data_IF_083886911591
#
_entry.id   IF_083886911591
#
_cell.length_a   1.000
_cell.length_b   1.000
_cell.length_c   1.000
_cell.angle_alpha   90.00
_cell.angle_beta   90.00
_cell.angle_gamma   90.00
#
_symmetry.space_group_name_H-M   'P 1'
#
loop_
_entity.id
_entity.type
_entity.pdbx_description
1 polymer ?
#
# COMPACT_ATOMS: atom_id res chain seq x y z
N UNK A 1 3.63 15.56 6.11
CA UNK A 1 3.59 16.25 8.04
C UNK A 1 3.06 17.05 8.39
N UNK A 2 2.63 17.81 7.36
CA UNK A 2 1.69 19.00 7.99
C UNK A 2 0.88 18.85 8.67
N UNK A 3 -0.15 17.85 8.19
CA UNK A 3 -1.17 16.89 8.49
C UNK A 3 -1.16 15.87 9.66
N UNK A 4 0.09 15.47 10.26
CA UNK A 4 0.30 14.20 11.04
C UNK A 4 0.53 15.39 12.47
N UNK A 5 1.41 16.33 12.03
CA UNK A 5 1.43 17.92 13.40
C UNK A 5 0.39 17.93 13.48
N UNK A 6 -0.55 18.73 12.47
CA UNK A 6 -1.86 19.28 13.20
C UNK A 6 -2.68 18.01 13.66
N UNK A 7 -2.96 16.87 13.89
CA UNK A 7 -3.65 15.79 14.54
C UNK A 7 -2.85 15.80 15.43
N UNK A 8 -1.67 15.47 15.77
CA UNK A 8 -0.92 15.30 17.24
C UNK A 8 -1.20 16.53 17.64
N UNK A 9 -1.01 17.92 17.97
CA UNK A 9 -1.83 18.77 18.27
C UNK A 9 -3.18 18.95 18.46
N UNK A 10 -3.95 18.51 17.80
CA UNK A 10 -5.40 18.54 18.16
C UNK A 10 -6.26 17.23 18.89
N UNK A 11 -5.18 16.10 18.92
CA UNK A 11 -5.64 14.50 19.59
C UNK A 11 -4.73 14.11 20.86
N UNK A 12 -3.55 15.05 21.16
CA UNK A 12 -3.12 15.22 22.28
C UNK A 12 -1.59 14.28 22.30
N UNK A 13 -1.38 13.81 21.00
CA UNK A 13 -0.09 12.76 20.81
C UNK A 13 0.98 13.47 20.12
N UNK A 14 2.22 13.38 20.45
CA UNK A 14 3.48 13.92 19.95
C UNK A 14 4.26 12.84 19.21
N UNK A 15 4.10 13.66 17.52
CA UNK A 15 5.37 12.91 16.94
C UNK A 15 6.57 13.46 17.08
N UNK A 16 7.49 12.70 17.21
CA UNK A 16 9.35 13.18 16.56
C UNK A 16 9.77 12.48 15.50
N UNK A 17 9.41 13.65 14.73
CA UNK A 17 10.01 13.26 13.08
C UNK A 17 11.62 13.24 13.07
N UNK A 18 12.35 11.83 12.45
CA UNK A 18 13.75 12.28 12.13
C UNK A 18 13.41 11.73 10.58
N UNK A 19 13.99 12.55 9.62
CA UNK A 19 14.43 12.42 8.19
C UNK A 19 15.80 11.78 8.07
N UNK A 20 15.55 10.66 7.31
CA UNK A 20 16.63 10.02 6.91
C UNK A 20 16.36 9.69 5.52
N UNK A 21 17.89 9.51 4.52
CA UNK A 21 18.51 9.50 3.22
C UNK A 21 17.77 8.21 3.17
N UNK A 22 17.14 7.97 1.81
CA UNK A 22 16.78 6.88 1.41
C UNK A 22 16.53 6.91 -0.11
N UNK A 23 17.03 5.43 -0.97
CA UNK A 23 16.80 5.49 -2.11
C UNK A 23 17.44 6.25 -2.92
N UNK A 24 17.29 7.24 -4.20
CA UNK A 24 18.24 7.60 -4.90
C UNK A 24 19.11 9.28 -4.49
N UNK A 25 18.45 9.97 -3.99
CA UNK A 25 18.83 10.78 -2.61
C UNK A 25 20.17 10.25 -2.14
N UNK A 26 20.10 8.71 -1.40
CA UNK A 26 20.73 8.17 -0.83
C UNK A 26 22.11 7.86 -1.31
N UNK A 27 21.82 7.26 -2.89
CA UNK A 27 22.98 6.77 -3.54
C UNK A 27 23.64 8.19 -4.10
N UNK A 28 23.10 9.18 -4.46
CA UNK A 28 23.94 10.62 -4.65
C UNK A 28 25.01 10.40 -3.35
N UNK A 29 24.60 10.81 -2.24
CA UNK A 29 25.05 11.17 -1.42
C UNK A 29 26.10 10.22 -0.70
N UNK A 30 25.59 9.01 -0.57
CA UNK A 30 26.52 8.08 0.00
C UNK A 30 26.74 6.51 -1.08
N UNK A 31 26.38 6.77 -2.12
CA UNK A 31 26.40 5.56 -3.11
C UNK A 31 26.07 4.50 -2.62
N UNK A 32 24.99 4.31 -1.99
CA UNK A 32 24.32 3.61 -1.08
C UNK A 32 22.38 3.79 -0.91
N UNK A 33 21.74 2.59 -1.67
CA UNK A 33 19.86 3.44 -2.03
C UNK A 33 19.85 3.13 -0.39
N UNK A 34 20.64 2.46 0.79
CA UNK A 34 20.06 2.20 2.01
C UNK A 34 21.28 2.23 2.84
N UNK A 35 21.90 3.64 3.15
CA UNK A 35 22.55 3.93 3.76
C UNK A 35 22.14 3.01 5.64
N UNK A 36 23.94 2.91 6.17
CA UNK A 36 23.94 2.70 7.40
C UNK A 36 23.54 3.09 8.59
N UNK A 37 23.74 4.27 8.86
CA UNK A 37 22.60 5.23 9.63
C UNK A 37 20.96 5.45 9.54
N UNK A 38 20.73 5.29 8.71
CA UNK A 38 19.54 4.89 8.16
C UNK A 38 18.55 3.32 8.86
N UNK A 39 19.49 2.43 8.90
CA UNK A 39 19.18 1.48 9.10
C UNK A 39 19.02 1.12 10.92
N UNK A 40 20.61 1.61 10.93
CA UNK A 40 20.45 1.97 12.59
C UNK A 40 19.21 2.65 13.66
N UNK A 41 18.32 3.43 12.50
CA UNK A 41 17.53 4.59 13.08
C UNK A 41 16.17 3.73 13.21
N UNK A 42 15.92 2.63 12.42
CA UNK A 42 14.50 1.48 12.36
C UNK A 42 14.26 0.90 13.81
N UNK A 43 15.51 0.45 14.44
CA UNK A 43 14.82 -0.62 15.56
C UNK A 43 14.30 0.78 16.99
N UNK A 44 14.79 1.98 16.90
CA UNK A 44 14.67 3.43 17.45
C UNK A 44 13.02 3.66 17.10
N UNK A 45 12.44 3.50 16.10
CA UNK A 45 11.18 3.89 15.28
C UNK A 45 9.78 3.11 15.46
N UNK A 46 9.18 4.27 15.60
CA UNK A 46 7.65 3.27 15.91
C UNK A 46 6.71 3.17 14.76
N UNK A 47 7.15 4.10 13.70
CA UNK A 47 7.06 3.55 12.39
C UNK A 47 7.66 4.29 11.11
N UNK A 48 8.04 3.44 9.87
CA UNK A 48 8.26 4.33 8.71
C UNK A 48 7.31 4.51 8.14
N UNK A 49 7.11 5.69 7.49
CA UNK A 49 7.10 6.81 7.17
C UNK A 49 7.72 6.97 5.13
N UNK A 50 7.17 6.76 4.13
CA UNK A 50 8.32 6.73 3.46
C UNK A 50 7.58 7.44 1.89
N UNK A 51 8.49 8.26 1.77
CA UNK A 51 8.16 8.96 -0.06
C UNK A 51 8.11 8.04 -1.08
N UNK A 52 7.69 7.99 -2.29
CA UNK A 52 8.29 7.58 -3.76
C UNK A 52 9.83 7.19 -3.82
N UNK A 53 10.23 5.84 -4.07
CA UNK A 53 11.67 6.04 -4.87
C UNK A 53 11.81 5.63 -5.83
N UNK A 54 12.77 5.96 -6.51
CA UNK A 54 13.25 5.89 -8.01
C UNK A 54 13.01 7.12 -9.09
N UNK A 55 13.93 7.01 -10.46
CA UNK A 55 13.44 7.72 -11.29
C UNK A 55 14.74 7.53 -12.41
N UNK A 56 14.29 8.09 -13.11
CA UNK A 56 15.23 8.08 -14.91
C UNK A 56 17.01 7.83 -14.68
N UNK A 57 17.30 9.11 -13.57
CA UNK A 57 18.75 9.23 -12.93
C UNK A 57 19.32 7.74 -12.86
N UNK A 58 18.93 6.79 -12.32
CA UNK A 58 19.36 5.52 -11.32
C UNK A 58 18.73 4.43 -12.29
N UNK A 59 18.24 4.76 -13.41
CA UNK A 59 17.56 3.42 -14.27
C UNK A 59 18.78 1.95 -14.41
N UNK A 60 19.45 3.04 -15.23
CA UNK A 60 20.52 2.36 -16.22
C UNK A 60 21.97 2.31 -14.68
N UNK A 61 21.75 2.24 -13.61
CA UNK A 61 23.10 2.42 -12.84
C UNK A 61 22.71 0.80 -12.10
N UNK A 62 24.21 0.03 -11.81
CA UNK A 62 24.35 -0.95 -11.11
C UNK A 62 23.81 -0.96 -9.55
N UNK A 63 23.56 0.43 -8.83
CA UNK A 63 22.99 0.53 -7.82
C UNK A 63 21.76 1.34 -8.33
N UNK A 64 20.37 0.81 -7.87
CA UNK A 64 19.21 0.92 -7.98
C UNK A 64 18.03 1.59 -6.56
N UNK A 65 17.48 2.43 -6.30
CA UNK A 65 16.74 3.08 -5.49
C UNK A 65 15.64 1.64 -4.97
N UNK A 66 15.26 0.50 -5.82
CA UNK A 66 14.51 -0.17 -5.57
C UNK A 66 15.17 -1.31 -4.76
N UNK A 67 16.69 -1.14 -5.09
CA UNK A 67 17.48 -2.66 -4.31
C UNK A 67 17.24 -2.06 -2.48
N UNK A 68 16.96 -0.97 -2.02
CA UNK A 68 17.09 -0.09 -0.84
C UNK A 68 15.33 -0.87 -0.65
N UNK A 69 14.48 -0.35 -1.22
CA UNK A 69 13.14 -0.67 -0.83
C UNK A 69 13.32 -2.18 -0.47
N UNK A 70 13.84 -3.19 -1.01
CA UNK A 70 13.58 -4.32 -1.13
C UNK A 70 14.48 -4.81 0.38
N UNK A 71 15.82 -4.34 0.87
CA UNK A 71 16.01 -4.40 1.76
C UNK A 71 15.72 -3.52 2.98
N UNK A 72 15.19 -2.60 2.83
CA UNK A 72 14.23 -2.13 3.72
C UNK A 72 13.02 -3.22 4.33
N UNK A 73 12.07 -3.34 3.52
CA UNK A 73 11.35 -4.49 3.87
C UNK A 73 11.71 -5.92 4.57
N UNK A 74 12.72 -6.54 3.97
CA UNK A 74 13.58 -6.90 4.40
C UNK A 74 13.96 -6.87 6.27
N UNK A 75 14.60 -6.04 6.38
CA UNK A 75 15.22 -5.24 7.76
C UNK A 75 13.95 -5.38 8.34
N UNK A 76 12.69 -4.79 8.31
CA UNK A 76 11.60 -4.43 9.09
C UNK A 76 10.68 -5.89 8.94
N UNK A 77 11.05 -6.79 8.48
CA UNK A 77 10.72 -8.39 7.98
C UNK A 77 8.78 -8.05 7.99
N UNK A 78 8.83 -7.04 7.11
CA UNK A 78 7.42 -6.53 6.81
C UNK A 78 7.05 -7.44 6.07
N UNK A 79 5.99 -8.51 5.92
CA UNK A 79 5.28 -9.67 5.21
C UNK A 79 3.95 -9.16 4.20
N UNK A 80 3.30 -8.58 5.07
CA UNK A 80 1.67 -8.22 4.74
C UNK A 80 2.15 -7.08 4.12
N UNK A 81 1.53 -6.55 2.74
CA UNK A 81 1.27 -5.46 2.20
C UNK A 81 -0.13 -4.76 1.78
N UNK A 82 -0.46 -4.10 2.83
CA UNK A 82 -2.48 -3.83 3.05
C UNK A 82 -2.41 -2.70 1.94
N UNK A 83 -3.52 -3.16 1.05
CA UNK A 83 -3.90 -1.96 -0.03
C UNK A 83 -5.33 -1.74 0.05
N UNK A 84 -5.66 -1.10 1.00
CA UNK A 84 -7.52 -0.42 0.59
C UNK A 84 -7.65 -0.25 -0.84
N UNK A 85 -8.89 -0.78 -1.23
CA UNK A 85 -9.67 0.15 -2.44
C UNK A 85 -10.51 0.38 -2.69
N UNK A 86 -11.04 1.43 -2.41
CA UNK A 86 -12.14 2.28 -1.60
C UNK A 86 -12.51 3.27 -3.02
N UNK A 87 -13.87 3.71 -2.79
CA UNK A 87 -14.22 4.78 -3.63
C UNK A 87 -14.86 5.78 -2.02
N UNK A 88 -13.85 6.49 -2.04
CA UNK A 88 -13.64 7.53 -1.02
C UNK A 88 -14.56 8.73 -1.63
N UNK A 89 -15.38 8.86 -2.62
CA UNK A 89 -16.21 9.94 -3.00
C UNK A 89 -16.67 9.78 -4.05
N UNK A 90 -17.96 9.74 -4.37
CA UNK A 90 -18.83 9.67 -5.84
C UNK A 90 -18.28 10.45 -6.98
N UNK A 91 -17.78 11.93 -6.08
CA UNK A 91 -17.09 12.64 -7.12
C UNK A 91 -16.09 12.47 -7.74
N UNK A 92 -15.18 11.93 -7.54
CA UNK A 92 -14.04 11.46 -8.41
C UNK A 92 -14.73 9.91 -9.06
N UNK A 93 -14.42 10.39 -10.48
CA UNK A 93 -15.22 9.29 -11.27
C UNK A 93 -13.75 8.44 -11.42
N UNK A 94 -14.75 6.92 -11.66
CA UNK A 94 -14.56 5.78 -12.12
C UNK A 94 -14.53 5.21 -13.35
N UNK A 95 -13.12 5.02 -14.20
CA UNK A 95 -13.48 4.08 -16.12
C UNK A 95 -14.15 3.44 -16.02
N UNK A 96 -15.19 2.64 -14.96
CA UNK A 96 -16.42 2.11 -14.53
C UNK A 96 -17.70 2.67 -14.50
N UNK A 97 -18.91 2.14 -15.01
CA UNK A 97 -20.18 2.40 -14.27
C UNK A 97 -20.54 2.60 -12.95
N UNK A 98 -20.77 3.61 -12.38
CA UNK A 98 -21.29 3.67 -10.66
C UNK A 98 -21.75 2.28 -10.04
N UNK A 99 -22.71 1.95 -11.10
CA UNK A 99 -23.30 0.53 -10.36
C UNK A 99 -21.98 -0.52 -10.39
N UNK A 100 -20.88 -0.29 -10.72
CA UNK A 100 -20.05 -1.57 -10.60
C UNK A 100 -19.14 -1.24 -9.41
N UNK A 101 -19.63 0.04 -9.46
CA UNK A 101 -18.34 1.00 -7.76
C UNK A 101 -18.49 1.76 -6.96
N UNK A 102 -20.48 1.77 -7.20
CA UNK A 102 -20.86 2.41 -5.67
C UNK A 102 -20.56 1.62 -4.22
N UNK A 103 -19.91 2.48 -3.45
CA UNK A 103 -19.91 1.19 -2.10
C UNK A 103 -19.05 0.32 -2.34
N UNK A 104 -18.07 0.80 -3.40
CA UNK A 104 -16.16 -0.07 -3.60
C UNK A 104 -15.42 0.17 -1.91
N UNK A 105 -15.27 -0.92 -1.25
CA UNK A 105 -14.60 -1.12 -0.01
C UNK A 105 -13.95 -2.37 -0.37
N UNK A 106 -13.07 -3.23 -0.79
CA UNK A 106 -12.16 -3.81 -0.56
C UNK A 106 -10.32 -3.50 -0.47
N UNK A 107 -9.95 -4.41 0.14
CA UNK A 107 -8.77 -4.55 0.82
C UNK A 107 -7.43 -5.76 -0.54
N UNK A 108 -7.00 -5.43 -0.84
CA UNK A 108 -6.02 -6.44 -1.19
C UNK A 108 -4.33 -6.68 -0.51
N UNK A 109 -4.21 -7.56 -0.14
CA UNK A 109 -3.26 -8.15 0.76
C UNK A 109 -2.31 -8.66 -0.31
N UNK A 110 -1.22 -8.55 -0.28
CA UNK A 110 0.04 -8.63 -1.04
C UNK A 110 1.14 -8.91 -0.48
N UNK A 111 1.63 -10.32 -0.17
CA UNK A 111 2.46 -10.85 0.12
C UNK A 111 4.13 -10.20 -0.32
N UNK A 112 4.83 -9.96 0.60
CA UNK A 112 6.00 -9.04 0.50
C UNK A 112 7.42 -9.23 0.72
N UNK A 113 8.15 -10.75 0.85
CA UNK A 113 8.71 -10.77 0.96
C UNK A 113 9.74 -12.11 0.45
N UNK A 114 8.69 -12.68 -0.28
CA UNK A 114 8.69 -13.71 -0.96
C UNK A 114 8.87 -13.69 -2.63
N UNK A 115 8.54 -14.71 -3.41
CA UNK A 115 8.46 -15.00 -4.97
C UNK A 115 9.38 -14.53 -5.83
N UNK A 116 8.92 -13.30 -6.70
CA UNK A 116 9.87 -13.59 -8.23
C UNK A 116 10.89 -12.60 -7.81
N UNK A 117 10.35 -11.59 -6.74
CA UNK A 117 11.20 -10.21 -6.63
C UNK A 117 12.37 -10.66 -5.35
N UNK A 118 12.24 -11.67 -5.04
CA UNK A 118 13.17 -12.06 -4.03
C UNK A 118 14.37 -13.25 -3.91
N UNK A 119 13.79 -13.95 -4.67
CA UNK A 119 14.29 -15.15 -5.56
C UNK A 119 15.48 -14.85 -6.52
N UNK A 120 16.41 -16.34 -6.54
CA UNK A 120 17.55 -16.04 -7.49
C UNK A 120 17.38 -15.52 -8.61
N UNK A 121 18.14 -14.59 -8.97
CA UNK A 121 17.92 -13.98 -10.42
C UNK A 121 19.77 -14.24 -11.26
N UNK A 122 18.99 -14.24 -12.42
CA UNK A 122 20.47 -14.65 -13.43
C UNK A 122 19.86 -13.83 -15.22
N UNK A 123 20.61 -12.70 -15.41
CA UNK A 123 20.69 -12.26 -16.60
C UNK A 123 21.92 -12.30 -17.40
N UNK A 124 22.10 -12.50 -18.58
CA UNK A 124 23.30 -13.26 -19.64
C UNK A 124 22.87 -12.18 -20.84
N UNK A 125 23.70 -12.21 -21.56
CA UNK A 125 23.14 -11.68 -23.17
C UNK A 125 22.15 -12.34 -23.54
N UNK A 126 22.06 -13.64 -23.50
CA UNK A 126 21.01 -14.01 -24.24
C UNK A 126 19.80 -14.80 -23.60
N UNK A 127 20.24 -14.89 -22.22
CA UNK A 127 19.06 -15.31 -21.16
C UNK A 127 18.70 -14.29 -19.80
N UNK A 128 17.49 -14.39 -19.67
CA UNK A 128 17.17 -13.56 -17.95
C UNK A 128 16.31 -14.88 -17.40
N UNK A 129 16.52 -15.19 -16.27
CA UNK A 129 15.81 -16.10 -15.06
C UNK A 129 15.08 -15.12 -13.90
N UNK A 130 14.01 -15.55 -13.63
CA UNK A 130 13.68 -15.25 -11.93
C UNK A 130 13.46 -16.43 -11.48
N UNK A 131 13.88 -16.48 -9.96
CA UNK A 131 13.01 -17.88 -9.59
C UNK A 131 11.80 -17.57 -8.58
N UNK A 132 10.40 -18.01 -9.04
CA UNK A 132 9.51 -17.99 -8.07
C UNK A 132 9.46 -19.22 -6.78
N UNK A 133 9.63 -18.58 -5.57
CA UNK A 133 9.81 -19.51 -4.43
C UNK A 133 9.27 -19.00 -2.96
N UNK A 134 8.25 -19.95 -2.38
CA UNK A 134 7.79 -19.88 -1.46
C UNK A 134 7.44 -20.71 -0.22
N UNK A 135 7.45 -20.49 0.81
CA UNK A 135 7.51 -21.53 1.57
C UNK A 135 6.00 -21.45 2.14
N UNK A 136 5.99 -23.00 3.40
CA UNK A 136 4.96 -22.77 3.68
C UNK A 136 4.84 -21.70 5.00
N UNK A 137 5.75 -21.13 5.42
CA UNK A 137 5.61 -20.23 6.70
C UNK A 137 5.10 -18.79 5.81
N UNK A 138 5.71 -18.60 4.90
CA UNK A 138 5.64 -17.12 4.39
C UNK A 138 4.31 -17.05 3.74
N UNK A 139 3.43 -18.36 3.48
CA UNK A 139 2.32 -18.24 2.77
C UNK A 139 0.98 -18.49 3.94
N UNK A 140 1.65 -19.33 5.05
CA UNK A 140 0.66 -18.91 5.98
C UNK A 140 0.73 -17.76 6.83
N UNK A 141 1.47 -17.01 6.90
CA UNK A 141 1.89 -15.67 7.95
C UNK A 141 0.87 -14.57 7.31
N UNK A 142 1.01 -14.60 5.83
CA UNK A 142 0.10 -13.56 5.24
C UNK A 142 -1.14 -14.35 4.81
N UNK A 143 -1.08 -15.21 4.81
CA UNK A 143 -2.53 -15.77 4.73
C UNK A 143 -3.83 -15.74 5.92
N UNK A 144 -3.06 -16.25 7.40
CA UNK A 144 -3.48 -15.65 8.75
C UNK A 144 -4.02 -13.97 8.69
N UNK A 145 -2.71 -13.42 8.20
CA UNK A 145 -3.23 -11.93 8.36
C UNK A 145 -4.59 -11.73 7.26
N UNK A 146 -4.77 -12.23 6.38
CA UNK A 146 -5.98 -11.76 5.53
C UNK A 146 -7.17 -12.04 6.43
N UNK A 147 -7.35 -13.24 7.18
CA UNK A 147 -8.29 -13.93 7.69
C UNK A 147 -8.68 -13.36 9.08
N UNK A 148 -8.01 -12.65 9.85
CA UNK A 148 -7.79 -11.76 10.70
C UNK A 148 -8.41 -11.21 10.59
N UNK A 149 -7.76 -10.11 9.72
CA UNK A 149 -8.53 -8.93 8.83
C UNK A 149 -9.79 -9.04 8.56
N UNK A 150 -10.41 -9.96 7.69
CA UNK A 150 -11.36 -10.62 7.05
C UNK A 150 -12.75 -10.40 8.37
N UNK A 151 -12.31 -10.69 9.37
CA UNK A 151 -12.94 -11.04 10.46
C UNK A 151 -13.65 -9.83 11.16
N UNK A 152 -12.85 -8.83 10.95
CA UNK A 152 -13.11 -7.38 11.85
C UNK A 152 -13.96 -6.81 9.94
N UNK A 153 -14.02 -7.51 9.25
CA UNK A 153 -14.78 -6.99 8.10
C UNK A 153 -16.32 -7.56 7.46
N UNK A 154 -16.09 -8.20 6.34
CA UNK A 154 -17.27 -8.89 6.02
C UNK A 154 -17.32 -10.11 6.11
N UNK A 155 -16.35 -10.80 6.46
CA UNK A 155 -15.74 -12.09 6.80
C UNK A 155 -15.78 -13.01 5.31
N UNK A 156 -15.18 -12.46 4.32
CA UNK A 156 -14.74 -12.88 3.15
C UNK A 156 -13.46 -12.60 2.43
N UNK A 157 -12.28 -13.96 2.43
CA UNK A 157 -11.12 -13.72 1.88
C UNK A 157 -11.51 -14.64 0.41
N UNK A 158 -10.64 -13.97 -0.54
CA UNK A 158 -10.81 -14.66 -1.98
C UNK A 158 -9.00 -14.76 -2.03
N UNK A 159 -8.88 -16.11 -1.83
CA UNK A 159 -7.25 -16.43 -2.54
C UNK A 159 -6.76 -16.59 -3.90
N UNK A 160 -5.51 -15.62 -4.26
CA UNK A 160 -5.73 -15.61 -5.70
C UNK A 160 -4.37 -16.29 -5.66
N UNK A 161 -4.62 -17.06 -7.10
CA UNK A 161 -3.12 -17.52 -7.75
C UNK A 161 -2.91 -18.12 -9.04
N UNK A 162 -2.08 -19.05 -9.26
CA UNK A 162 -1.89 -19.70 -10.59
C UNK A 162 -1.46 -20.81 -10.43
N UNK A 163 -2.29 -21.28 -9.67
CA UNK A 163 -1.96 -23.67 -9.35
C UNK A 163 -2.05 -23.83 -10.58
N UNK A 164 -2.92 -23.74 -11.75
CA UNK A 164 -3.22 -24.54 -12.69
C UNK A 164 -1.81 -24.77 -13.56
N UNK A 165 -0.57 -23.45 -13.18
CA UNK A 165 0.41 -23.57 -14.42
C UNK A 165 1.79 -23.71 -13.26
N UNK A 166 1.51 -22.65 -11.82
CA UNK A 166 3.43 -23.02 -10.95
C UNK A 166 2.89 -24.11 -9.81
N UNK A 167 4.02 -24.31 -9.75
CA UNK A 167 4.10 -24.77 -8.48
C UNK A 167 4.21 -24.23 -7.03
N UNK A 168 4.64 -23.07 -7.39
CA UNK A 168 4.95 -22.30 -5.87
C UNK A 168 2.91 -21.73 -5.48
N UNK A 169 2.62 -21.20 -6.74
CA UNK A 169 0.68 -21.42 -6.21
C UNK A 169 -0.03 -22.37 -5.99
N UNK A 170 0.66 -24.03 -6.55
CA UNK A 170 -0.08 -25.28 -5.75
C UNK A 170 0.58 -25.36 -4.28
N UNK A 171 1.28 -24.80 -4.04
CA UNK A 171 1.99 -24.58 -2.65
C UNK A 171 0.69 -23.68 -1.74
N UNK A 172 1.13 -22.54 -2.46
CA UNK A 172 0.05 -21.20 -2.07
C UNK A 172 -1.84 -22.02 -1.84
N UNK A 173 -2.14 -22.13 -2.77
CA UNK A 173 -3.37 -22.88 -2.69
C UNK A 173 -3.47 -24.06 -1.27
N UNK A 174 -2.63 -24.84 -1.52
CA UNK A 174 -2.58 -26.35 -0.82
C UNK A 174 -2.50 -25.45 1.18
N UNK A 175 -1.46 -24.57 0.81
CA UNK A 175 -0.89 -24.06 2.49
C UNK A 175 -2.55 -23.42 3.42
N UNK A 176 -3.12 -22.47 2.28
CA UNK A 176 -4.30 -21.71 2.40
C UNK A 176 -5.71 -22.56 3.05
N UNK A 177 -5.89 -24.01 2.21
CA UNK A 177 -6.80 -24.88 2.09
C UNK A 177 -6.43 -25.34 3.45
N UNK A 178 -5.13 -26.37 3.79
CA UNK A 178 -4.94 -26.97 4.18
C UNK A 178 -4.34 -26.85 6.29
N UNK A 179 -4.37 -25.18 5.90
CA UNK A 179 -3.45 -24.98 7.07
C UNK A 179 -4.18 -23.65 7.79
N UNK A 180 -4.79 -22.79 6.92
CA UNK A 180 -5.18 -21.71 7.60
C UNK A 180 -7.00 -21.97 7.62
N UNK A 181 -7.48 -21.81 6.56
CA UNK A 181 -8.83 -22.11 6.67
C UNK A 181 -9.41 -22.96 7.62
N UNK A 182 -9.18 -24.51 8.38
CA UNK A 182 -9.81 -25.21 9.20
C UNK A 182 -9.76 -24.26 10.63
N UNK A 183 -9.19 -22.85 10.64
CA UNK A 183 -8.90 -22.57 12.02
C UNK A 183 -10.14 -20.78 12.04
N UNK A 184 -10.23 -21.17 10.65
CA UNK A 184 -11.64 -19.92 10.56
C UNK A 184 -12.93 -20.82 9.77
N UNK A 185 -13.81 -21.09 10.68
CA UNK A 185 -14.81 -21.92 9.90
C UNK A 185 -15.71 -20.41 9.65
N UNK A 186 -15.30 -19.39 10.39
CA UNK A 186 -16.66 -18.39 10.05
C UNK A 186 -16.17 -17.43 9.07
N UNK A 187 -14.93 -17.82 8.51
CA UNK A 187 -14.57 -16.72 7.26
C UNK A 187 -14.79 -17.85 5.70
N UNK A 188 -15.59 -16.97 5.06
CA UNK A 188 -15.86 -17.32 3.44
C UNK A 188 -14.58 -17.47 2.90
N UNK A 189 -14.10 -18.97 2.75
CA UNK A 189 -13.19 -18.77 1.43
C UNK A 189 -13.41 -18.79 -0.04
N UNK A 190 -13.03 -18.40 -0.85
CA UNK A 190 -12.92 -18.50 -2.29
C UNK A 190 -11.60 -18.29 -2.91
N UNK A 191 -11.60 -18.94 -4.24
CA UNK A 191 -10.43 -19.05 -4.92
C UNK A 191 -10.80 -18.41 -6.06
N UNK A 192 -9.65 -17.86 -6.51
CA UNK A 192 -9.44 -17.06 -8.12
C UNK A 192 -8.06 -17.19 -8.71
N UNK A 193 -7.86 -17.84 -10.49
CA UNK A 193 -7.21 -17.60 -11.29
C UNK A 193 -7.14 -16.17 -11.44
N UNK A 194 -5.51 -15.81 -11.07
CA UNK A 194 -5.03 -14.28 -10.80
C UNK A 194 -5.53 -13.75 -12.14
N UNK A 195 -5.35 -14.32 -14.00
CA UNK A 195 -6.08 -13.69 -14.90
C UNK A 195 -7.96 -13.78 -14.87
N UNK A 196 -8.29 -14.65 -14.32
CA UNK A 196 -9.83 -14.71 -14.09
C UNK A 196 -9.98 -13.88 -12.75
N UNK A 197 -9.43 -13.09 -11.54
CA UNK A 197 -9.48 -11.90 -10.71
C UNK A 197 -9.07 -10.91 -11.37
N UNK A 198 -7.88 -10.69 -12.52
CA UNK A 198 -7.96 -9.69 -13.30
C UNK A 198 -9.34 -9.32 -14.00
N UNK A 199 -10.17 -10.07 -14.62
CA UNK A 199 -11.57 -10.27 -15.45
C UNK A 199 -12.42 -9.20 -14.21
N UNK A 200 -12.59 -10.14 -12.51
CA UNK A 200 -13.32 -10.30 -12.18
C UNK A 200 -13.79 -8.45 -11.15
N UNK A 201 -12.14 -8.12 -10.82
CA UNK A 201 -12.02 -6.64 -10.72
C UNK A 201 -12.69 -5.03 -11.34
N UNK A 202 -12.84 -6.01 -13.13
CA UNK A 202 -13.62 -5.39 -13.53
C UNK A 202 -15.06 -4.84 -13.85
N UNK A 203 -15.58 -6.61 -13.62
CA UNK A 203 -17.01 -6.59 -14.00
C UNK A 203 -17.96 -6.78 -12.66
N UNK A 204 -17.35 -7.37 -11.67
CA UNK A 204 -18.01 -6.83 -10.32
C UNK A 204 -16.78 -6.84 -9.32
N UNK A 205 -16.37 -5.80 -9.14
CA UNK A 205 -15.36 -5.52 -7.92
C UNK A 205 -16.09 -5.51 -6.57
N UNK A 206 -17.73 -5.36 -6.64
CA UNK A 206 -18.17 -5.33 -5.17
C UNK A 206 -18.46 -6.75 -4.40
N UNK A 207 -18.18 -7.69 -5.27
CA UNK A 207 -17.98 -9.23 -5.03
C UNK A 207 -17.13 -9.57 -3.89
N UNK A 208 -16.31 -8.51 -3.91
CA UNK A 208 -15.30 -8.86 -3.02
C UNK A 208 -14.37 -7.72 -1.81
N UNK A 209 -14.18 -8.97 -0.70
CA UNK A 209 -13.66 -7.85 0.73
C UNK A 209 -12.29 -7.95 0.63
N UNK A 210 -11.81 -9.15 1.09
CA UNK A 210 -10.21 -9.43 1.23
C UNK A 210 -9.62 -10.20 0.19
N UNK A 211 -8.76 -10.07 -0.69
CA UNK A 211 -8.10 -10.16 -2.13
C UNK A 211 -7.20 -10.51 -1.15
N UNK A 212 -5.87 -12.05 -0.86
CA UNK A 212 -5.49 -12.49 -0.66
C UNK A 212 -4.19 -12.93 -1.74
N UNK A 213 -2.75 -12.63 -1.90
CA UNK A 213 -2.27 -13.40 -3.02
C UNK A 213 -0.64 -13.35 -3.08
N UNK A 214 -0.05 -13.39 -3.88
CA UNK A 214 1.72 -13.25 -3.94
C UNK A 214 1.96 -12.27 -4.49
N UNK A 215 3.74 -11.79 -4.11
CA UNK A 215 3.96 -10.70 -4.33
C UNK A 215 3.72 -10.02 -5.65
N UNK A 216 3.85 -10.77 -6.69
CA UNK A 216 3.84 -9.97 -8.23
C UNK A 216 2.03 -10.23 -8.50
N UNK A 217 1.30 -11.10 -8.68
CA UNK A 217 -0.15 -10.77 -8.92
C UNK A 217 -0.56 -10.24 -7.52
N UNK A 218 -0.31 -9.53 -6.56
CA UNK A 218 -0.54 -8.52 -5.33
C UNK A 218 -0.58 -7.17 -6.03
N UNK A 219 0.85 -6.70 -6.65
CA UNK A 219 1.30 -5.53 -7.35
C UNK A 219 0.39 -5.53 -8.00
N UNK A 220 0.31 -6.37 -9.47
CA UNK A 220 0.08 -5.80 -10.71
C UNK A 220 -1.55 -5.80 -10.28
N UNK A 221 -2.43 -6.41 -9.30
CA UNK A 221 -3.68 -6.40 -9.43
C UNK A 221 -4.14 -4.89 -8.37
N UNK A 222 -3.65 -4.80 -7.27
CA UNK A 222 -4.15 -3.79 -6.81
C UNK A 222 -3.31 -2.35 -7.72
N UNK A 223 -2.45 -2.36 -8.55
CA UNK A 223 -2.76 -1.26 -9.58
C UNK A 223 -4.10 -1.07 -10.52
N UNK A 224 -4.24 -1.90 -11.19
CA UNK A 224 -5.47 -2.22 -11.66
C UNK A 224 -6.41 -2.12 -10.96
N UNK A 225 -6.64 -2.24 -9.53
CA UNK A 225 -7.70 -2.10 -8.85
C UNK A 225 -8.08 -0.66 -8.53
N UNK A 226 -6.63 0.03 -8.35
CA UNK A 226 -6.81 2.05 -7.91
C UNK A 226 -7.64 1.99 -8.65
N UNK A 227 -6.96 2.08 -10.27
CA UNK A 227 -7.08 2.83 -11.14
C UNK A 227 -8.61 2.54 -11.42
N UNK A 228 -9.46 1.77 -10.76
CA UNK A 228 -10.98 1.45 -10.93
C UNK A 228 -11.56 2.26 -9.52
N UNK A 229 -10.83 2.55 -8.57
CA UNK A 229 -11.33 3.38 -7.38
C UNK A 229 -11.10 4.89 -7.48
N UNK A 230 -10.74 5.42 -8.60
CA UNK A 230 -10.15 7.30 -8.80
C UNK A 230 -8.54 7.15 -9.24
N UNK A 231 -8.27 6.29 -9.09
CA UNK A 231 -6.65 6.46 -9.44
C UNK A 231 -5.41 6.65 -8.27
N UNK A 232 -4.21 6.12 -8.66
CA UNK A 232 -3.00 5.69 -8.05
C UNK A 232 -2.79 6.87 -7.05
N UNK A 233 -3.17 7.97 -7.11
CA UNK A 233 -2.86 8.99 -6.67
C UNK A 233 -3.96 9.21 -5.17
N UNK A 234 -4.72 8.64 -5.00
CA UNK A 234 -5.65 8.23 -3.69
C UNK A 234 -5.61 6.58 -2.81
N UNK A 235 -4.40 6.15 -3.28
CA UNK A 235 -4.12 4.86 -3.03
C UNK A 235 -2.95 4.62 -1.81
N UNK A 236 -3.91 4.33 -0.61
CA UNK A 236 -2.49 4.41 0.43
C UNK A 236 -2.15 2.64 0.66
N UNK A 237 -1.17 2.75 1.27
CA UNK A 237 -0.74 1.38 1.79
C UNK A 237 0.08 1.57 2.96
N UNK A 238 -0.31 0.35 3.83
CA UNK A 238 0.79 -0.05 5.07
C UNK A 238 1.09 -1.70 4.65
N UNK A 239 2.78 -1.70 4.95
CA UNK A 239 3.56 -2.36 4.89
C UNK A 239 3.98 -3.51 7.00
N UNK A 240 2.99 -4.35 6.95
CA UNK A 240 3.15 -5.09 8.89
C UNK A 240 4.15 -6.22 8.64
N UNK A 241 4.59 -6.22 9.88
CA UNK A 241 4.90 -7.77 10.08
C UNK A 241 4.39 -7.91 11.24
N UNK A 242 5.61 -8.76 11.86
CA UNK A 242 5.06 -9.67 12.90
C UNK A 242 5.03 -8.22 14.61
N UNK A 243 5.50 -7.45 14.27
CA UNK A 243 6.03 -6.27 15.17
C UNK A 243 6.55 -5.25 14.63
N UNK A 244 5.90 -4.11 15.37
CA UNK A 244 6.75 -2.72 14.89
C UNK A 244 8.10 -2.85 14.77
N UNK A 245 8.50 -1.76 13.61
CA UNK A 245 7.67 -0.57 13.50
C UNK A 245 7.15 -1.14 11.58
N UNK A 246 6.01 -0.78 11.23
CA UNK A 246 5.75 -0.95 10.10
C UNK A 246 5.80 0.13 9.07
N UNK A 247 5.76 0.07 7.38
CA UNK A 247 6.34 0.85 6.64
C UNK A 247 4.87 0.81 6.42
N UNK A 248 5.00 2.75 5.98
CA UNK A 248 3.70 3.08 5.35
C UNK A 248 4.20 4.21 4.44
N UNK A 249 3.46 3.94 2.59
CA UNK A 249 4.05 4.75 1.60
C UNK A 249 2.69 4.28 0.96
N UNK A 250 2.58 5.60 -0.30
CA UNK A 250 1.95 5.54 -1.05
C UNK A 250 2.02 4.31 -2.13
N UNK A 251 1.02 3.98 -2.98
CA UNK A 251 1.01 2.37 -4.09
C UNK A 251 1.74 3.69 -5.05
N UNK A 252 1.62 5.03 -5.42
CA UNK A 252 1.92 5.84 -6.54
C UNK A 252 3.51 5.52 -6.44
N UNK A 253 4.03 5.37 -7.49
CA UNK A 253 5.74 6.05 -8.23
C UNK A 253 6.06 7.45 -7.91
N UNK A 254 7.65 7.92 -8.18
CA UNK A 254 8.14 9.04 -7.57
C UNK A 254 7.49 10.13 -8.57
N UNK A 255 6.71 9.80 -9.78
CA UNK A 255 6.08 10.82 -11.05
C UNK A 255 7.13 11.64 -11.45
N UNK A 256 8.34 11.58 -11.91
CA UNK A 256 9.44 12.17 -12.29
C UNK A 256 9.12 13.24 -13.06
N UNK A 257 8.08 13.03 -13.86
CA UNK A 257 7.87 14.27 -14.54
C UNK A 257 7.04 15.68 -14.01
N UNK A 258 6.39 15.43 -13.38
CA UNK A 258 6.06 16.51 -12.44
C UNK A 258 6.64 17.05 -11.22
N UNK A 259 7.81 16.19 -10.77
CA UNK A 259 8.83 16.46 -9.86
C UNK A 259 9.17 17.61 -9.74
N UNK A 260 9.23 18.99 -8.72
CA UNK A 260 9.44 20.08 -8.30
C UNK A 260 8.51 20.87 -8.94
N UNK A 261 7.14 20.49 -9.64
CA UNK A 261 5.81 21.63 -9.75
C UNK A 261 5.17 21.75 -8.37
N UNK A 262 4.92 20.84 -7.72
CA UNK A 262 4.35 21.53 -6.54
C UNK A 262 2.38 20.90 -6.69
N UNK A 263 2.57 19.85 -7.69
CA UNK A 263 0.96 19.59 -8.82
C UNK A 263 0.60 18.34 -7.86
N UNK A 264 1.57 17.55 -7.61
CA UNK A 264 1.37 16.45 -7.10
C UNK A 264 0.03 16.03 -5.89
N UNK A 265 -0.87 15.14 -5.88
CA UNK A 265 -1.72 14.44 -5.04
C UNK A 265 -1.50 14.06 -3.90
N UNK A 266 -1.36 14.60 -2.62
CA UNK A 266 -0.85 14.15 -1.51
C UNK A 266 -1.88 13.52 -0.86
N UNK A 267 -3.48 12.90 -1.18
CA UNK A 267 -4.08 12.48 -0.42
C UNK A 267 -4.02 10.85 -0.44
N UNK A 268 -3.35 10.23 -1.36
CA UNK A 268 -2.41 9.00 -1.16
C UNK A 268 -1.55 8.52 0.04
N UNK A 269 -0.46 9.96 0.34
CA UNK A 269 0.26 9.67 1.27
C UNK A 269 -0.52 10.18 2.87
N UNK A 270 -1.89 11.30 2.93
CA UNK A 270 -2.58 11.43 3.77
C UNK A 270 -3.33 10.44 4.23
N UNK A 271 -3.91 9.72 3.56
CA UNK A 271 -4.84 8.51 3.65
C UNK A 271 -3.99 7.41 4.63
N UNK A 272 -2.61 7.45 3.66
CA UNK A 272 -1.65 6.42 4.34
C UNK A 272 -0.85 6.69 6.04
N UNK A 273 -0.96 7.98 6.27
CA UNK A 273 -1.10 8.50 7.67
C UNK A 273 -2.25 8.20 8.38
N UNK A 274 -3.24 7.84 7.79
CA UNK A 274 -4.44 7.39 8.60
C UNK A 274 -4.38 6.29 8.82
N UNK A 275 -3.60 5.31 8.41
CA UNK A 275 -3.30 3.89 8.39
C UNK A 275 -2.11 4.24 9.59
N UNK A 276 -1.20 4.71 9.56
CA UNK A 276 -0.25 4.49 10.67
C UNK A 276 -0.66 5.00 11.69
N UNK A 277 -1.08 5.75 11.57
CA UNK A 277 -2.03 6.44 13.17
C UNK A 277 -2.77 5.56 13.75
N UNK A 278 -3.96 4.83 13.31
CA UNK A 278 -4.29 3.84 13.37
C UNK A 278 -3.89 2.08 13.93
N UNK A 279 -2.45 2.21 13.22
CA UNK A 279 -1.33 1.01 13.41
C UNK A 279 -0.78 1.15 14.79
N UNK A 280 -0.85 2.64 15.08
CA UNK A 280 -0.06 3.00 16.15
C UNK A 280 -0.95 3.55 17.28
N UNK A 281 -2.34 2.98 17.38
CA UNK A 281 -3.41 2.77 18.26
C UNK A 281 -4.06 4.74 18.67
N UNK A 282 -3.82 5.49 17.31
CA UNK A 282 -4.14 6.97 17.69
C UNK A 282 -5.76 6.82 16.72
N UNK A 283 -6.52 5.94 17.40
CA UNK A 283 -7.80 5.72 16.04
C UNK A 283 -8.20 7.10 15.87
N UNK A 284 -8.82 7.98 17.19
CA UNK A 284 -9.31 9.01 16.58
C UNK A 284 -9.11 10.10 16.02
N UNK A 285 -7.59 10.17 15.83
CA UNK A 285 -6.47 10.89 14.92
C UNK A 285 -6.46 10.22 13.29
N UNK A 286 -6.34 9.21 13.44
CA UNK A 286 -6.77 8.53 12.22
C UNK A 286 -8.19 8.52 11.02
N UNK A 287 -9.46 8.46 12.27
CA UNK A 287 -10.81 8.44 11.61
C UNK A 287 -10.73 10.21 11.19
N UNK A 288 -10.03 10.81 12.02
CA UNK A 288 -10.44 12.26 11.11
C UNK A 288 -9.77 13.06 10.16
N UNK A 289 -8.39 12.50 10.32
CA UNK A 289 -7.41 12.77 8.95
C UNK A 289 -8.13 11.94 8.11
N UNK A 290 -8.19 10.47 7.87
CA UNK A 290 -9.23 9.76 6.95
C UNK A 290 -10.32 11.17 6.55
N UNK A 291 -11.64 10.94 7.27
CA UNK A 291 -12.39 12.31 7.30
C UNK A 291 -12.26 13.12 6.66
N UNK A 292 -11.33 14.21 7.10
CA UNK A 292 -11.08 15.20 6.60
C UNK A 292 -10.38 15.27 5.10
N UNK A 293 -9.58 13.88 4.82
CA UNK A 293 -9.36 13.91 3.30
C UNK A 293 -10.24 13.46 2.49
N UNK A 294 -11.11 12.95 2.77
CA UNK A 294 -12.67 12.55 1.71
C UNK A 294 -13.10 13.91 1.87
N UNK A 295 -13.72 14.29 2.93
CA UNK A 295 -14.36 15.61 2.81
C UNK A 295 -13.30 16.74 2.23
N UNK A 296 -12.27 17.19 2.13
CA UNK A 296 -11.48 17.81 0.60
C UNK A 296 -11.96 17.11 -0.41
N UNK A 297 -11.72 16.47 -0.79
CA UNK A 297 -11.99 15.57 -2.06
C UNK A 297 -13.70 16.21 -2.51
N UNK A 298 -14.39 15.75 -1.78
CA UNK A 298 -16.17 16.44 -2.28
C UNK A 298 -16.28 17.69 -2.27
N UNK A 299 -15.39 18.42 -1.48
CA UNK A 299 -15.83 19.81 -1.27
C UNK A 299 -14.72 20.97 -0.93
N UNK A 300 -13.11 20.45 -0.96
CA UNK A 300 -12.36 21.20 -1.14
C UNK A 300 -11.49 21.15 -2.55
N UNK A 301 -10.61 21.86 -2.44
CA UNK A 301 -9.48 21.76 -3.42
C UNK A 301 -8.99 20.95 -4.44
N UNK A 302 -9.03 20.51 -5.54
CA UNK A 302 -8.21 18.89 -6.21
C UNK A 302 -7.04 19.41 -6.56
N UNK A 303 -6.23 18.55 -7.08
CA UNK A 303 -5.08 18.73 -7.88
C UNK A 303 -5.40 18.26 -9.37
N UNK A 304 -4.65 19.11 -10.32
CA UNK A 304 -4.15 18.70 -11.78
C UNK A 304 -5.31 17.23 -11.95
N UNK A 305 -4.58 16.32 -11.14
CA UNK A 305 -4.51 14.69 -11.88
C UNK A 305 -6.55 14.52 -11.31
N UNK A 306 -6.70 14.86 -10.65
CA UNK A 306 -8.67 14.96 -10.34
C UNK A 306 -9.61 16.46 -11.16
N UNK A 307 -8.83 16.97 -12.35
CA UNK A 307 -9.30 17.93 -13.01
C UNK A 307 -9.78 19.44 -12.78
N UNK A 308 -8.47 19.22 -11.30
CA UNK A 308 -8.62 20.46 -10.46
C UNK A 308 -7.85 21.31 -10.88
N UNK A 309 -7.17 22.80 -9.91
CA UNK A 309 -5.68 23.33 -10.18
C UNK A 309 -4.76 23.56 -9.27
N UNK A 310 -5.67 22.82 -7.60
CA UNK A 310 -4.68 23.18 -6.89
C UNK A 310 -3.68 22.89 -6.84
N UNK A 311 -2.68 23.32 -5.44
CA UNK A 311 -0.93 22.93 -5.40
C UNK A 311 -1.18 21.67 -4.62
N UNK A 312 -0.12 20.66 -4.63
CA UNK A 312 0.05 19.95 -3.50
C UNK A 312 -0.24 20.42 -2.19
N UNK A 313 0.77 21.47 -1.60
CA UNK A 313 0.44 22.47 -0.71
C UNK A 313 -1.03 23.21 -0.55
N UNK A 314 -1.48 23.64 -1.17
CA UNK A 314 -2.93 23.91 -1.03
C UNK A 314 -4.48 22.94 -0.88
N UNK A 315 -3.81 21.77 -1.41
CA UNK A 315 -4.78 20.39 -0.25
C UNK A 315 -4.51 19.80 0.84
N UNK A 316 -3.03 19.90 0.85
CA UNK A 316 -2.60 19.41 2.51
C UNK A 316 -3.02 20.41 3.15
N UNK A 317 -2.82 22.20 3.38
CA UNK A 317 -3.44 22.68 4.07
C UNK A 317 -4.82 22.62 4.37
N UNK A 318 -5.83 22.46 3.37
CA UNK A 318 -7.21 22.50 3.57
C UNK A 318 -7.67 21.56 4.46
N UNK A 319 -7.02 20.18 4.01
CA UNK A 319 -7.30 18.70 5.00
C UNK A 319 -6.62 19.10 6.63
N UNK A 320 -5.61 19.62 6.76
CA UNK A 320 -5.19 20.42 8.14
C UNK A 320 -5.80 21.16 8.35
N UNK A 321 -6.60 22.21 7.79
CA UNK A 321 -7.71 23.45 8.61
C UNK A 321 -8.40 22.49 9.18
N UNK A 322 -9.45 21.35 8.32
CA UNK A 322 -10.93 20.72 8.26
C UNK A 322 -10.48 19.89 9.89
N UNK A 323 -9.28 19.32 10.00
CA UNK A 323 -8.89 18.72 11.54
C UNK A 323 -8.70 19.93 12.43
N UNK A 324 -7.82 20.71 12.18
CA UNK A 324 -7.68 21.87 13.23
C UNK A 324 -9.08 22.64 14.00
N UNK A 325 -10.44 22.96 13.11
CA UNK A 325 -11.08 23.16 13.50
C UNK A 325 -12.41 22.40 13.63
N UNK A 326 -12.20 21.27 13.77
CA UNK A 326 -13.12 19.53 14.47
C UNK A 326 -13.99 19.92 13.47
N UNK A 327 -14.28 20.28 12.12
CA UNK A 327 -15.29 20.43 11.03
C UNK A 327 -15.69 19.39 10.67
N UNK A 328 -14.96 18.08 11.27
CA UNK A 328 -15.04 16.90 10.52
C UNK A 328 -15.19 16.02 11.41
N UNK A 329 -16.39 15.33 11.87
CA UNK A 329 -16.48 14.34 13.26
C UNK A 329 -16.27 12.47 12.37
N UNK A 330 -15.43 12.05 13.26
CA UNK A 330 -15.55 10.81 13.35
C UNK A 330 -16.86 9.72 13.21
#
# INVERSE_FOLDING_TARGET
>A
LAVLAVAGDVYGFSAEVTEHPFGGNAIDSHNDPFPAETRAALPLADAVLKGAVGGPKWDTGEIRPEQGLLALRAELKVFANIRPIRQWTKKIGSPLRDELVDGLDMIIIRELTGGLYFGPKELTAETGMDTCRYSVEEVERVARYAFDLARTRRGKVCSVDKQNVLSSSKLWRNVVIDRVAPDYPDVELSHQLVDSMAMKLIEQPLAYDVIVTENMFGDILSDLAASISGGIGLAPSSSLGAARPGLYEAIHGSAPDIAGKGIANPTAMILTVAMMLRDLDQTEAANAVESAAIHCLEHGPTTPDLGGSATTDEVGAAIAALIQNREVTA
#
